data_IF_523117859636
#
_entry.id   IF_523117859636
#
_cell.length_a   1.000
_cell.length_b   1.000
_cell.length_c   1.000
_cell.angle_alpha   90.00
_cell.angle_beta   90.00
_cell.angle_gamma   90.00
#
_symmetry.space_group_name_H-M   'P 1'
#
loop_
_entity.id
_entity.type
_entity.pdbx_description
1 polymer ?
#
# COMPACT_ATOMS: atom_id res chain seq x y z
N UNK A 1 30.13 0.46 28.96
CA UNK A 1 28.52 -0.17 29.23
C UNK A 1 28.18 -0.52 27.84
N UNK A 2 27.80 -2.30 27.48
CA UNK A 2 27.86 -2.82 26.75
C UNK A 2 26.61 -3.76 26.67
N UNK A 3 25.20 -3.12 25.98
CA UNK A 3 23.55 -3.66 25.83
C UNK A 3 23.93 -4.62 24.70
N UNK A 4 23.76 -6.20 25.44
CA UNK A 4 23.40 -6.98 25.21
C UNK A 4 22.00 -7.18 24.48
N UNK A 5 21.35 -7.02 23.19
CA UNK A 5 19.87 -7.23 23.23
C UNK A 5 19.44 -8.89 22.66
N UNK A 6 18.76 -9.29 23.63
CA UNK A 6 18.15 -10.77 23.58
C UNK A 6 16.56 -11.00 23.00
N UNK A 7 16.71 -11.73 22.14
CA UNK A 7 15.04 -11.44 21.51
C UNK A 7 14.50 -13.05 21.90
N UNK A 8 13.39 -12.86 22.29
CA UNK A 8 12.64 -14.43 22.72
C UNK A 8 11.80 -14.60 21.70
N UNK A 9 11.77 -15.91 20.98
CA UNK A 9 10.78 -16.29 19.64
C UNK A 9 9.60 -16.08 20.43
N UNK A 10 8.74 -15.51 19.79
CA UNK A 10 7.18 -15.71 19.83
C UNK A 10 6.84 -17.11 19.75
N UNK A 11 6.17 -17.35 20.90
CA UNK A 11 5.24 -18.40 20.35
C UNK A 11 4.03 -18.16 20.30
N UNK A 12 3.28 -19.13 18.67
CA UNK A 12 1.77 -18.88 18.58
C UNK A 12 1.08 -18.80 18.97
N UNK A 13 0.10 -17.79 19.18
CA UNK A 13 -1.60 -17.41 19.74
C UNK A 13 -1.96 -17.27 18.87
N UNK A 14 -3.15 -18.42 19.18
CA UNK A 14 -4.67 -18.53 18.62
C UNK A 14 -5.51 -17.65 17.82
N UNK A 15 -6.51 -17.48 16.99
CA UNK A 15 -6.91 -17.07 15.96
C UNK A 15 -8.39 -16.25 17.10
N UNK A 16 -9.02 -15.23 16.39
CA UNK A 16 -10.22 -14.81 16.35
C UNK A 16 -10.49 -13.83 17.66
N UNK A 17 -10.36 -12.72 16.85
CA UNK A 17 -11.31 -11.59 17.01
C UNK A 17 -11.72 -10.49 15.96
N UNK A 18 -13.71 -10.88 15.78
CA UNK A 18 -14.38 -10.25 14.62
C UNK A 18 -14.43 -8.93 15.61
N UNK A 19 -14.76 -7.83 14.34
CA UNK A 19 -15.30 -6.65 14.83
C UNK A 19 -16.77 -6.55 15.52
N UNK A 20 -17.15 -5.96 16.39
CA UNK A 20 -18.14 -5.43 16.63
C UNK A 20 -19.62 -5.08 16.15
N UNK A 21 -20.48 -5.64 15.91
CA UNK A 21 -21.66 -5.47 14.90
C UNK A 21 -22.49 -4.66 16.06
N UNK A 22 -22.92 -3.61 15.86
CA UNK A 22 -23.27 -2.23 16.44
C UNK A 22 -25.20 -2.17 15.75
N UNK A 23 -26.10 -3.45 16.57
CA UNK A 23 -26.96 -3.39 16.00
C UNK A 23 -28.39 -4.89 16.73
N UNK A 24 -28.80 -4.54 18.15
CA UNK A 24 -29.86 -5.05 18.02
C UNK A 24 -30.32 -5.03 19.84
N UNK A 25 -30.97 -3.99 19.93
CA UNK A 25 -32.25 -4.35 20.91
C UNK A 25 -33.41 -4.38 20.44
N UNK A 26 -34.08 -5.88 20.80
CA UNK A 26 -35.35 -6.05 20.49
C UNK A 26 -35.72 -6.57 21.80
N UNK A 27 -37.18 -6.06 22.20
CA UNK A 27 -37.59 -6.86 23.18
C UNK A 27 -38.84 -7.95 22.29
N UNK A 28 -38.80 -9.27 23.45
CA UNK A 28 -39.61 -10.16 23.05
C UNK A 28 -40.97 -9.97 23.56
N UNK A 29 -41.77 -11.16 22.64
CA UNK A 29 -42.96 -11.30 23.53
C UNK A 29 -43.07 -12.58 23.29
N UNK A 30 -43.47 -13.04 24.44
CA UNK A 30 -43.90 -14.63 24.68
C UNK A 30 -45.57 -14.76 24.44
N UNK A 31 -45.93 -16.19 24.15
CA UNK A 31 -46.58 -17.04 24.54
C UNK A 31 -48.00 -17.12 23.49
N UNK A 32 -47.93 -18.19 22.91
CA UNK A 32 -49.37 -19.36 23.09
C UNK A 32 -50.17 -19.16 21.67
N UNK A 33 -50.65 -19.91 20.81
CA UNK A 33 -51.70 -20.14 20.24
C UNK A 33 -53.15 -20.94 20.94
N UNK A 34 -53.93 -20.54 20.13
CA UNK A 34 -55.38 -21.00 19.93
C UNK A 34 -56.02 -20.72 18.72
N UNK A 35 -56.58 -21.70 18.38
CA UNK A 35 -57.72 -21.67 17.00
C UNK A 35 -58.93 -21.44 17.39
N UNK A 36 -59.44 -20.46 16.41
CA UNK A 36 -60.62 -20.75 15.91
C UNK A 36 -60.98 -20.50 14.83
N UNK A 37 -62.05 -20.65 14.09
CA UNK A 37 -62.66 -20.18 12.52
C UNK A 37 -63.69 -18.73 12.68
N UNK A 38 -63.36 -18.04 11.57
CA UNK A 38 -64.60 -18.21 10.39
C UNK A 38 -64.18 -16.91 9.37
N UNK A 39 -64.99 -17.00 8.04
CA UNK A 39 -64.85 -16.19 6.83
C UNK A 39 -64.97 -15.04 7.10
N UNK A 40 -64.22 -14.09 6.69
CA UNK A 40 -64.31 -12.81 6.26
C UNK A 40 -63.27 -11.68 5.49
N UNK A 41 -63.56 -11.63 4.04
CA UNK A 41 -62.55 -10.78 3.19
C UNK A 41 -62.14 -9.42 3.54
N UNK A 42 -60.86 -9.51 4.77
CA UNK A 42 -60.22 -8.66 4.93
C UNK A 42 -59.16 -8.44 4.54
N UNK A 43 -58.08 -7.68 2.94
CA UNK A 43 -57.40 -7.39 2.52
C UNK A 43 -56.54 -7.19 3.59
N UNK A 44 -55.57 -8.68 3.86
CA UNK A 44 -54.35 -8.37 4.30
C UNK A 44 -53.22 -7.24 3.80
N UNK A 45 -52.47 -6.38 4.45
CA UNK A 45 -51.96 -5.26 3.96
C UNK A 45 -50.83 -6.24 3.08
N UNK A 46 -50.87 -6.09 1.58
CA UNK A 46 -49.53 -6.70 0.83
C UNK A 46 -48.28 -6.13 1.33
N UNK A 47 -47.81 -6.82 2.05
CA UNK A 47 -46.25 -5.87 2.62
C UNK A 47 -45.22 -6.32 1.73
N UNK A 48 -44.99 -5.65 0.49
CA UNK A 48 -44.02 -6.26 -0.19
C UNK A 48 -43.25 -6.70 0.16
N UNK A 49 -42.21 -7.34 -0.37
CA UNK A 49 -40.62 -8.04 0.12
C UNK A 49 -40.29 -6.99 -0.15
N UNK A 50 -39.07 -7.23 0.57
CA UNK A 50 -38.29 -6.17 0.42
C UNK A 50 -37.39 -6.15 -0.75
N UNK A 51 -37.26 -7.86 -1.38
CA UNK A 51 -36.97 -7.12 -2.99
C UNK A 51 -37.90 -5.98 -3.67
N UNK A 52 -39.33 -6.46 -3.82
CA UNK A 52 -40.61 -5.69 -4.32
C UNK A 52 -40.28 -3.97 -4.02
N UNK A 53 -39.61 -3.42 -2.99
CA UNK A 53 -39.64 -2.69 -2.37
C UNK A 53 -38.36 -2.29 -2.70
N UNK A 54 -37.14 -2.63 -2.95
CA UNK A 54 -35.95 -1.78 -3.45
C UNK A 54 -36.41 -1.88 -4.55
N UNK A 55 -36.83 -2.49 -5.68
CA UNK A 55 -37.13 -2.16 -7.16
C UNK A 55 -37.85 -1.30 -7.68
N UNK A 56 -39.07 -0.96 -6.45
CA UNK A 56 -39.97 0.26 -6.85
C UNK A 56 -39.13 1.72 -6.62
N UNK A 57 -38.18 1.43 -4.81
CA UNK A 57 -37.89 2.72 -5.05
C UNK A 57 -36.80 3.05 -4.80
N UNK A 58 -35.86 2.00 -5.26
CA UNK A 58 -34.07 2.22 -5.29
C UNK A 58 -33.89 1.48 -6.46
N UNK A 59 -34.62 1.03 -8.06
CA UNK A 59 -33.48 0.32 -8.81
C UNK A 59 -32.74 0.33 -9.44
N UNK A 60 -32.19 1.78 -9.41
CA UNK A 60 -30.75 2.11 -8.97
C UNK A 60 -29.59 1.33 -8.44
N UNK A 61 -29.93 0.78 -7.37
CA UNK A 61 -29.54 -0.23 -6.01
C UNK A 61 -29.68 -1.55 -6.52
N UNK A 62 -30.66 -2.10 -7.09
CA UNK A 62 -30.90 -3.28 -7.84
C UNK A 62 -29.72 -3.69 -8.70
N UNK A 63 -30.16 -2.89 -9.84
CA UNK A 63 -29.07 -2.72 -11.07
C UNK A 63 -27.96 -3.10 -10.80
N UNK A 64 -27.17 -1.72 -9.93
CA UNK A 64 -25.87 -1.90 -9.58
C UNK A 64 -25.64 -3.12 -8.55
N UNK A 65 -26.17 -3.67 -7.62
CA UNK A 65 -25.62 -4.63 -7.04
C UNK A 65 -26.02 -6.14 -7.97
N UNK A 66 -26.84 -6.41 -9.13
CA UNK A 66 -27.05 -7.01 -10.16
C UNK A 66 -25.55 -7.16 -10.94
N UNK A 67 -25.03 -5.95 -11.64
CA UNK A 67 -23.92 -5.71 -11.86
C UNK A 67 -22.59 -6.11 -11.54
N UNK A 68 -22.79 -5.80 -10.06
CA UNK A 68 -21.78 -6.42 -9.24
C UNK A 68 -21.50 -7.98 -9.23
N UNK A 69 -23.14 -8.19 -9.28
CA UNK A 69 -23.23 -10.04 -8.91
C UNK A 69 -22.20 -10.67 -10.80
N UNK A 70 -22.69 -9.77 -11.74
CA UNK A 70 -22.06 -10.22 -13.00
C UNK A 70 -20.64 -10.04 -13.07
N UNK A 71 -20.19 -8.58 -12.72
CA UNK A 71 -18.73 -8.67 -12.81
C UNK A 71 -17.95 -9.93 -11.33
N UNK A 72 -18.33 -10.44 -10.79
CA UNK A 72 -18.02 -11.01 -9.55
C UNK A 72 -17.85 -12.71 -10.22
N UNK A 73 -19.12 -12.99 -10.66
CA UNK A 73 -18.75 -14.24 -11.40
C UNK A 73 -18.30 -14.69 -12.70
N UNK A 74 -18.03 -13.30 -13.43
CA UNK A 74 -17.43 -13.17 -14.79
C UNK A 74 -15.40 -13.61 -14.36
N UNK A 75 -15.55 -12.87 -12.82
CA UNK A 75 -13.79 -12.90 -12.57
C UNK A 75 -13.64 -14.33 -11.96
N UNK A 76 -15.03 -15.25 -11.35
CA UNK A 76 -14.67 -16.32 -10.87
C UNK A 76 -14.38 -17.09 -11.65
N UNK A 77 -15.48 -16.88 -12.94
CA UNK A 77 -15.34 -18.20 -14.39
C UNK A 77 -13.49 -17.65 -14.83
N UNK A 78 -13.49 -17.02 -15.13
CA UNK A 78 -11.97 -16.47 -15.50
C UNK A 78 -10.88 -17.39 -15.11
N UNK A 79 -10.98 -17.56 -13.64
CA UNK A 79 -9.91 -18.05 -12.51
C UNK A 79 -10.11 -19.25 -12.65
N UNK A 80 -11.20 -19.83 -13.02
CA UNK A 80 -11.21 -21.14 -13.20
C UNK A 80 -11.14 -21.93 -14.14
N UNK A 81 -11.26 -21.37 -15.58
CA UNK A 81 -10.74 -21.29 -16.71
C UNK A 81 -8.97 -21.60 -16.77
N UNK A 82 -8.80 -20.56 -16.41
CA UNK A 82 -6.97 -20.34 -15.89
C UNK A 82 -6.46 -21.50 -15.21
N UNK A 83 -7.04 -22.10 -13.78
CA UNK A 83 -7.09 -23.34 -13.09
C UNK A 83 -7.04 -24.37 -13.86
N UNK A 84 -7.82 -24.45 -14.74
CA UNK A 84 -8.08 -25.68 -15.74
C UNK A 84 -6.90 -26.06 -16.56
N UNK A 85 -7.27 -24.82 -17.55
CA UNK A 85 -5.43 -25.05 -17.88
C UNK A 85 -4.27 -25.13 -17.77
N UNK A 86 -4.20 -24.60 -16.56
CA UNK A 86 -2.81 -24.76 -15.63
C UNK A 86 -2.46 -25.88 -15.00
N UNK A 87 -3.89 -26.48 -14.35
CA UNK A 87 -3.58 -28.00 -14.04
C UNK A 87 -3.64 -28.83 -15.03
N UNK A 88 -4.18 -29.14 -16.48
CA UNK A 88 -3.76 -29.80 -17.32
C UNK A 88 -2.60 -29.66 -17.95
N UNK A 89 -1.63 -28.41 -18.30
CA UNK A 89 -0.27 -28.18 -18.18
C UNK A 89 0.65 -28.70 -17.36
N UNK A 90 0.30 -28.95 -16.21
CA UNK A 90 0.81 -29.67 -15.01
C UNK A 90 0.82 -30.81 -15.19
N UNK A 91 -0.05 -31.55 -15.19
CA UNK A 91 -0.51 -32.86 -15.82
C UNK A 91 0.03 -33.56 -16.80
N UNK A 92 0.41 -32.51 -18.05
CA UNK A 92 1.02 -32.90 -19.42
C UNK A 92 2.63 -32.93 -19.18
N UNK A 93 2.96 -31.99 -18.03
CA UNK A 93 4.62 -31.86 -18.07
C UNK A 93 5.15 -33.00 -16.78
N UNK A 94 4.38 -33.34 -16.01
CA UNK A 94 4.22 -34.91 -14.98
C UNK A 94 4.42 -36.23 -16.05
N UNK A 95 3.33 -36.19 -16.69
CA UNK A 95 3.59 -37.04 -17.79
C UNK A 95 4.56 -37.04 -18.34
N UNK A 96 5.29 -36.26 -19.02
CA UNK A 96 6.64 -35.70 -19.74
C UNK A 96 7.83 -36.04 -18.87
N UNK A 97 7.94 -36.53 -18.09
CA UNK A 97 9.15 -36.30 -16.81
C UNK A 97 9.00 -38.28 -17.06
N UNK A 98 10.11 -38.36 -17.79
CA UNK A 98 10.67 -40.11 -17.40
C UNK A 98 10.86 -40.23 -15.54
N UNK A 99 11.04 -42.00 -15.21
CA UNK A 99 11.17 -42.17 -13.95
C UNK A 99 12.17 -42.73 -13.79
N UNK A 100 12.69 -41.28 -13.79
CA UNK A 100 15.07 -41.63 -13.77
C UNK A 100 15.15 -40.05 -13.56
N UNK A 101 14.83 -38.87 -13.95
CA UNK A 101 15.38 -37.79 -13.95
C UNK A 101 15.12 -36.89 -12.27
N UNK A 102 15.34 -37.31 -11.43
CA UNK A 102 14.83 -37.20 -9.78
C UNK A 102 15.86 -36.52 -8.84
N UNK A 103 16.82 -35.87 -9.28
CA UNK A 103 18.05 -35.63 -8.35
C UNK A 103 17.87 -33.96 -8.90
N UNK A 104 18.01 -33.34 -9.52
CA UNK A 104 18.48 -31.72 -9.74
C UNK A 104 16.62 -31.06 -9.67
N UNK A 105 15.71 -31.25 -10.02
CA UNK A 105 14.65 -30.46 -10.56
C UNK A 105 13.50 -30.72 -9.39
N UNK A 106 13.59 -30.89 -8.52
CA UNK A 106 12.65 -31.25 -7.39
C UNK A 106 13.33 -30.20 -6.44
N UNK A 107 14.34 -30.18 -6.11
CA UNK A 107 14.91 -29.08 -5.39
C UNK A 107 14.57 -27.72 -6.00
N UNK A 108 14.32 -27.19 -7.45
CA UNK A 108 14.02 -26.01 -8.18
C UNK A 108 12.20 -26.36 -7.77
N UNK A 109 11.23 -27.39 -8.17
CA UNK A 109 10.23 -26.85 -7.66
C UNK A 109 9.83 -26.67 -6.23
N UNK A 110 10.31 -27.45 -5.22
CA UNK A 110 10.40 -26.66 -3.79
C UNK A 110 11.32 -25.68 -3.58
N UNK A 111 11.67 -24.93 -4.23
CA UNK A 111 12.24 -23.46 -4.24
C UNK A 111 10.88 -22.07 -4.81
N UNK A 112 9.90 -22.69 -4.27
CA UNK A 112 8.85 -21.32 -4.59
C UNK A 112 8.82 -21.54 -5.71
N UNK A 113 7.38 -21.89 -6.39
CA UNK A 113 6.61 -21.64 -7.47
C UNK A 113 5.29 -20.64 -6.98
N UNK A 114 6.47 -19.40 -7.51
CA UNK A 114 6.05 -18.11 -7.46
C UNK A 114 5.18 -18.26 -8.46
N UNK A 115 3.59 -18.04 -8.69
CA UNK A 115 3.28 -17.78 -9.30
C UNK A 115 3.39 -17.03 -10.31
N UNK A 116 3.82 -17.04 -11.77
CA UNK A 116 4.39 -15.79 -12.47
C UNK A 116 3.34 -15.34 -12.35
N UNK A 117 2.11 -14.75 -11.88
CA UNK A 117 1.33 -13.64 -12.24
C UNK A 117 2.13 -12.82 -12.80
N UNK A 118 1.83 -12.41 -14.11
CA UNK A 118 2.72 -11.11 -14.73
C UNK A 118 2.84 -10.32 -13.40
N UNK A 119 3.94 -10.24 -13.52
CA UNK A 119 4.83 -8.85 -12.23
C UNK A 119 4.15 -7.72 -12.70
N UNK A 120 2.91 -7.20 -12.08
CA UNK A 120 2.41 -5.82 -11.93
C UNK A 120 3.27 -4.77 -12.34
N UNK A 121 4.96 -4.76 -11.56
CA UNK A 121 6.15 -4.10 -11.73
C UNK A 121 7.16 -4.71 -11.96
N UNK A 122 8.02 -3.98 -12.92
CA UNK A 122 9.11 -4.67 -13.36
C UNK A 122 10.40 -4.75 -11.65
N UNK A 123 11.26 -5.22 -11.72
CA UNK A 123 12.35 -5.07 -10.90
C UNK A 123 12.83 -3.72 -10.73
N UNK A 124 13.19 -2.80 -11.94
CA UNK A 124 13.78 -1.34 -11.95
C UNK A 124 12.46 -0.32 -11.46
N UNK A 125 11.17 -0.72 -11.40
CA UNK A 125 10.45 -0.22 -10.70
C UNK A 125 10.56 0.04 -9.78
N UNK A 126 10.38 -1.62 -9.39
CA UNK A 126 10.30 -1.19 -7.57
C UNK A 126 11.68 -1.03 -6.94
N UNK A 127 12.57 -0.76 -7.59
CA UNK A 127 13.98 -0.58 -6.91
C UNK A 127 13.97 0.86 -6.77
N UNK A 128 13.52 1.46 -8.39
CA UNK A 128 12.77 2.95 -8.55
C UNK A 128 12.03 3.39 -7.14
N UNK A 129 10.84 2.90 -6.77
CA UNK A 129 10.16 3.01 -5.90
C UNK A 129 10.58 3.08 -4.95
N UNK A 130 11.18 2.31 -4.20
CA UNK A 130 11.63 1.67 -2.58
C UNK A 130 13.01 2.80 -2.78
N UNK A 131 14.10 3.51 -3.84
CA UNK A 131 14.77 4.65 -3.37
C UNK A 131 13.95 6.18 -3.52
N UNK A 132 13.43 6.18 -4.33
CA UNK A 132 12.16 7.44 -3.76
C UNK A 132 11.56 7.33 -2.29
N UNK A 133 11.13 6.62 -1.92
CA UNK A 133 10.63 6.12 -0.11
C UNK A 133 12.12 6.54 0.32
N UNK A 134 12.88 5.47 -0.01
CA UNK A 134 13.98 5.70 1.20
C UNK A 134 14.75 7.00 0.99
N UNK A 135 14.62 8.07 -0.52
CA UNK A 135 15.10 9.42 -0.12
C UNK A 135 14.02 10.54 0.62
N UNK A 136 13.28 9.67 0.97
CA UNK A 136 12.05 10.77 1.48
C UNK A 136 12.05 10.47 3.16
N UNK A 137 12.91 9.79 3.45
CA UNK A 137 13.33 9.37 4.85
C UNK A 137 13.84 10.79 5.70
N UNK A 138 13.23 10.81 6.72
CA UNK A 138 14.00 12.72 7.38
C UNK A 138 15.20 12.24 8.08
N UNK A 139 15.53 11.08 8.39
CA UNK A 139 17.38 10.51 8.52
C UNK A 139 18.37 11.05 7.30
N UNK A 140 17.68 10.63 6.09
CA UNK A 140 18.50 10.83 5.13
C UNK A 140 18.30 12.19 4.29
N UNK A 141 17.03 13.02 4.50
CA UNK A 141 17.22 14.48 4.30
C UNK A 141 17.81 14.95 5.50
N UNK A 142 18.04 14.78 6.49
CA UNK A 142 18.53 15.80 7.50
C UNK A 142 20.05 15.51 7.46
N UNK A 143 20.78 14.20 6.94
CA UNK A 143 21.92 14.13 6.85
C UNK A 143 22.52 14.69 5.57
N UNK A 144 21.75 14.83 4.51
CA UNK A 144 21.91 16.13 3.20
C UNK A 144 22.20 17.43 3.82
N UNK A 145 20.99 17.68 4.58
CA UNK A 145 21.09 18.67 4.61
C UNK A 145 22.25 19.23 5.35
N UNK A 146 22.68 18.44 6.57
CA UNK A 146 23.44 18.67 7.38
C UNK A 146 24.98 19.03 6.88
N UNK A 147 25.14 18.28 5.89
CA UNK A 147 26.53 18.05 4.83
C UNK A 147 26.48 19.62 4.22
N UNK A 148 25.00 20.20 3.46
CA UNK A 148 25.36 21.22 2.61
C UNK A 148 26.01 22.47 3.79
N UNK A 149 24.97 22.12 4.72
CA UNK A 149 24.78 23.21 5.76
C UNK A 149 26.29 23.67 6.49
N UNK A 150 27.48 22.43 6.66
CA UNK A 150 28.88 21.80 6.73
C UNK A 150 29.57 22.72 5.71
N UNK A 151 29.54 23.01 4.43
CA UNK A 151 29.91 23.34 3.33
C UNK A 151 29.57 24.51 3.21
N UNK A 152 28.72 25.24 3.46
CA UNK A 152 28.04 26.37 3.66
C UNK A 152 28.86 27.16 4.25
N UNK A 153 28.79 26.26 5.32
CA UNK A 153 29.80 26.94 6.77
C UNK A 153 31.21 27.26 6.30
N UNK A 154 31.86 26.39 5.59
CA UNK A 154 33.00 26.23 5.09
C UNK A 154 33.60 27.26 4.19
N UNK A 155 32.66 27.15 3.52
CA UNK A 155 32.83 28.03 2.45
C UNK A 155 32.89 29.76 2.60
N UNK A 156 31.65 29.93 3.23
CA UNK A 156 31.72 31.24 4.35
C UNK A 156 32.85 31.86 5.06
N UNK A 157 33.43 31.06 5.81
CA UNK A 157 34.80 31.34 6.40
C UNK A 157 35.89 31.31 5.54
N UNK A 158 35.72 30.93 4.56
CA UNK A 158 37.30 30.96 4.10
C UNK A 158 36.75 32.25 3.10
N UNK A 159 35.70 32.57 2.88
CA UNK A 159 35.33 34.12 1.75
C UNK A 159 35.61 35.29 3.07
N UNK A 160 34.97 34.74 4.06
CA UNK A 160 35.26 35.84 5.61
C UNK A 160 36.44 36.00 5.52
N UNK A 161 37.55 35.16 5.77
CA UNK A 161 39.04 34.96 6.13
C UNK A 161 39.60 35.88 4.83
N UNK A 162 39.62 35.71 3.62
CA UNK A 162 39.93 35.97 1.97
C UNK A 162 39.44 37.40 2.23
N UNK A 163 38.17 37.73 2.44
CA UNK A 163 37.99 39.71 2.65
C UNK A 163 38.80 40.02 3.72
N UNK A 164 38.52 39.62 4.82
CA UNK A 164 39.48 40.32 5.81
C UNK A 164 40.81 40.37 5.52
N UNK A 165 41.50 39.76 4.97
CA UNK A 165 43.15 39.49 4.17
C UNK A 165 42.84 40.55 3.30
N UNK A 166 42.17 40.56 2.26
CA UNK A 166 42.19 42.10 1.56
C UNK A 166 41.78 43.37 1.70
N UNK A 167 40.88 43.33 2.54
CA UNK A 167 40.76 44.61 3.61
C UNK A 167 41.72 45.34 4.30
N UNK A 168 42.44 44.23 5.18
CA UNK A 168 44.10 44.46 5.76
C UNK A 168 44.92 45.13 4.80
N UNK A 169 45.31 44.55 3.94
CA UNK A 169 46.14 44.99 2.92
C UNK A 169 45.54 46.07 2.20
N UNK A 170 44.33 46.55 2.03
CA UNK A 170 43.80 47.61 1.25
C UNK A 170 44.15 48.95 2.55
N UNK A 171 43.87 48.62 3.94
CA UNK A 171 44.02 49.78 4.91
C UNK A 171 45.11 50.00 5.11
N UNK A 172 45.90 49.59 4.72
CA UNK A 172 48.31 49.73 4.99
C UNK A 172 48.25 50.41 3.68
N UNK A 173 47.41 50.20 2.50
CA UNK A 173 48.14 50.69 1.71
C UNK A 173 47.50 52.24 1.43
N UNK A 174 46.65 52.72 2.53
CA UNK A 174 45.64 53.91 2.36
C UNK A 174 44.30 54.28 1.63
N UNK A 175 43.91 52.61 0.90
CA UNK A 175 43.03 52.93 -0.44
C UNK A 175 41.61 52.94 0.73
N UNK A 176 40.97 54.06 0.86
CA UNK A 176 39.91 54.62 1.35
C UNK A 176 38.40 53.88 0.97
N UNK A 177 38.21 53.28 -0.46
CA UNK A 177 37.44 53.00 -1.50
C UNK A 177 36.80 51.52 -1.13
N UNK A 178 35.84 51.30 0.16
CA UNK A 178 35.10 49.97 1.07
C UNK A 178 33.97 49.79 0.09
N UNK A 179 34.09 50.41 -1.89
CA UNK A 179 33.14 49.64 -2.54
C UNK A 179 32.66 48.11 -2.65
N UNK A 180 32.11 47.50 -1.99
CA UNK A 180 32.07 45.69 -2.17
C UNK A 180 30.62 46.09 -2.80
N UNK A 181 29.53 46.88 -3.25
CA UNK A 181 28.36 47.18 -3.34
C UNK A 181 28.40 46.90 -4.85
N UNK A 182 29.00 47.38 -5.40
CA UNK A 182 28.99 47.42 -7.26
C UNK A 182 29.08 45.88 -8.09
N UNK A 183 29.98 45.03 -7.18
CA UNK A 183 30.36 43.91 -7.35
C UNK A 183 29.43 42.77 -7.27
N UNK A 184 28.65 42.63 -6.41
CA UNK A 184 27.72 41.95 -5.63
C UNK A 184 26.69 42.40 -6.82
N UNK A 185 25.51 43.42 -7.22
CA UNK A 185 24.52 43.63 -7.62
C UNK A 185 25.00 43.63 -9.45
N UNK A 186 26.23 43.70 -9.91
CA UNK A 186 26.06 43.11 -11.31
C UNK A 186 26.18 41.68 -12.25
N UNK A 187 25.95 40.77 -10.98
CA UNK A 187 25.75 39.70 -11.04
C UNK A 187 24.48 39.09 -11.13
N UNK A 188 23.48 39.37 -11.01
CA UNK A 188 21.47 39.76 -10.71
C UNK A 188 21.16 40.56 -11.98
N UNK A 189 21.55 40.48 -13.07
CA UNK A 189 20.91 41.29 -13.87
C UNK A 189 21.18 40.45 -15.20
#
# INVERSE_FOLDING_TARGET
MTFVITFEPLTKRSSKKLRPNPAQSVPEPSSNGFSSSDTEITTKPHIKSLQEYLEENRPDYVTKAELRRQILAEKAYVREQQDRVQHKQRILLTNLKHPGSESDEIEKAKRGGKTQGSKIFTTRELRSMTRRKYQTLPEVQMKKMDAKRKEDYRTNKLMAEVFTKKLQRKALKGVVDLSNSDQVLSQVS
#
